data_IF_170547704945
#
_entry.id   IF_170547704945
#
_cell.length_a   1.000
_cell.length_b   1.000
_cell.length_c   1.000
_cell.angle_alpha   90.00
_cell.angle_beta   90.00
_cell.angle_gamma   90.00
#
_symmetry.space_group_name_H-M   'P 1'
#
loop_
_entity.id
_entity.type
_entity.pdbx_description
1 polymer ?
#
# COMPACT_ATOMS: atom_id res chain seq x y z
N UNK A 1 -7.60 -5.81 12.13
CA UNK A 1 -5.71 -6.60 13.09
C UNK A 1 -6.27 -6.29 14.99
N UNK A 2 -6.87 -5.11 15.04
CA UNK A 2 -6.70 -5.04 16.36
C UNK A 2 -7.91 -5.52 17.11
N UNK A 3 -9.31 -5.76 16.09
CA UNK A 3 -10.66 -6.65 16.67
C UNK A 3 -10.01 -7.96 16.74
N UNK A 4 -8.71 -8.56 15.66
CA UNK A 4 -8.74 -10.01 15.87
C UNK A 4 -7.71 -10.31 16.93
N UNK A 5 -7.21 -9.28 17.56
CA UNK A 5 -5.79 -9.09 18.81
C UNK A 5 -6.62 -9.15 19.47
N UNK A 6 -7.74 -7.96 19.98
CA UNK A 6 -8.72 -8.49 21.35
C UNK A 6 -9.27 -9.28 21.24
N UNK A 7 -9.58 -10.37 20.82
CA UNK A 7 -10.74 -11.57 20.40
C UNK A 7 -10.04 -12.64 20.81
N UNK A 8 -9.08 -12.78 20.25
CA UNK A 8 -7.86 -13.94 19.92
C UNK A 8 -6.78 -13.89 20.89
N UNK A 9 -6.07 -12.86 21.81
CA UNK A 9 -5.48 -12.88 22.29
C UNK A 9 -5.04 -14.01 23.41
N UNK A 10 -3.61 -13.98 23.79
CA UNK A 10 -3.93 -15.17 24.80
C UNK A 10 -2.41 -14.24 25.69
N UNK A 11 -2.56 -13.79 27.35
CA UNK A 11 -1.14 -13.46 27.87
C UNK A 11 -0.34 -14.01 27.67
N UNK A 12 0.37 -14.88 27.33
CA UNK A 12 1.36 -15.83 26.85
C UNK A 12 2.05 -15.92 25.82
N UNK A 13 0.94 -14.68 24.41
CA UNK A 13 1.43 -15.26 23.47
C UNK A 13 1.16 -13.93 22.90
N UNK A 14 1.87 -14.10 21.58
CA UNK A 14 1.88 -12.77 20.32
C UNK A 14 0.36 -13.06 19.66
N UNK A 15 0.01 -12.52 18.54
CA UNK A 15 -0.49 -13.22 17.32
C UNK A 15 -0.51 -12.85 16.66
N UNK A 16 0.31 -14.23 15.55
CA UNK A 16 0.88 -13.70 14.23
C UNK A 16 -0.09 -13.90 13.33
N UNK A 17 -0.94 -12.81 12.83
CA UNK A 17 -2.40 -12.84 11.52
C UNK A 17 -1.62 -12.57 10.13
N UNK A 18 -1.53 -13.68 9.24
CA UNK A 18 -1.70 -13.40 7.92
C UNK A 18 -3.11 -13.08 7.24
N UNK A 19 -2.83 -12.09 6.03
CA UNK A 19 -3.93 -11.74 5.40
C UNK A 19 -3.78 -12.08 3.87
N UNK A 20 -2.59 -13.22 3.67
CA UNK A 20 -2.44 -13.69 1.90
C UNK A 20 -2.25 -15.07 2.36
N UNK A 21 -2.23 -16.34 2.07
CA UNK A 21 -3.17 -16.29 0.66
C UNK A 21 -4.77 -16.02 1.72
N UNK A 22 -4.92 -16.39 2.38
CA UNK A 22 -6.13 -16.26 2.85
C UNK A 22 -6.08 -16.24 4.71
N UNK A 23 -6.99 -15.13 5.44
CA UNK A 23 -6.34 -14.74 6.82
C UNK A 23 -6.78 -15.90 7.47
N UNK A 24 -5.53 -15.65 8.53
CA UNK A 24 -5.32 -16.66 9.17
C UNK A 24 -4.73 -16.02 10.39
N UNK A 25 -4.80 -16.77 11.68
CA UNK A 25 -4.55 -16.22 12.86
C UNK A 25 -3.19 -17.63 13.53
N UNK A 26 -2.16 -17.19 14.15
CA UNK A 26 -1.47 -18.04 15.13
C UNK A 26 -1.14 -17.74 16.41
N UNK A 27 -1.18 -18.22 17.72
CA UNK A 27 -0.37 -17.98 18.80
C UNK A 27 1.09 -18.14 18.76
N UNK A 28 2.18 -17.25 18.70
CA UNK A 28 3.35 -17.44 18.74
C UNK A 28 3.61 -16.86 20.42
N UNK A 29 3.92 -18.00 21.12
CA UNK A 29 4.84 -17.91 22.76
C UNK A 29 5.99 -16.68 22.60
N UNK A 30 5.80 -15.80 23.85
CA UNK A 30 6.11 -14.73 24.36
C UNK A 30 7.47 -15.96 24.92
N UNK A 31 8.99 -14.89 25.01
CA UNK A 31 9.78 -14.96 26.05
C UNK A 31 9.56 -14.86 27.43
N UNK A 32 9.77 -15.79 28.35
CA UNK A 32 9.21 -15.67 29.57
C UNK A 32 9.56 -14.06 30.37
N UNK A 33 11.08 -13.67 29.87
CA UNK A 33 10.92 -13.02 30.31
C UNK A 33 11.43 -11.20 29.43
N UNK A 34 10.04 -11.90 28.67
CA UNK A 34 9.63 -10.42 27.65
C UNK A 34 8.80 -9.11 28.85
N UNK A 35 9.67 -8.19 28.17
CA UNK A 35 8.98 -7.10 29.06
C UNK A 35 8.68 -5.96 27.83
N UNK A 36 7.01 -5.52 27.94
CA UNK A 36 7.09 -4.51 27.01
C UNK A 36 6.47 -3.13 27.88
N UNK A 37 7.20 -2.08 27.07
CA UNK A 37 7.27 -0.34 27.44
C UNK A 37 6.55 0.12 26.66
N UNK A 38 5.15 0.96 27.36
CA UNK A 38 4.61 1.61 26.38
C UNK A 38 4.70 3.50 26.51
N UNK A 39 4.70 3.95 26.02
CA UNK A 39 5.31 5.20 25.84
C UNK A 39 4.00 6.14 25.11
N UNK A 40 3.23 6.77 26.18
CA UNK A 40 2.62 7.57 24.84
C UNK A 40 3.34 9.02 24.39
N UNK A 41 3.37 9.27 23.06
CA UNK A 41 3.41 10.32 22.80
C UNK A 41 2.66 11.53 22.89
N UNK A 42 1.60 11.48 23.46
CA UNK A 42 0.99 12.99 23.78
C UNK A 42 0.53 13.16 22.34
N UNK A 43 0.43 12.85 20.97
CA UNK A 43 -0.01 13.33 19.88
C UNK A 43 -1.16 12.46 19.84
N UNK A 44 -2.83 13.07 19.72
CA UNK A 44 -3.59 12.84 19.38
C UNK A 44 -3.84 12.58 17.95
N UNK A 45 -3.96 11.12 17.57
CA UNK A 45 -4.30 10.90 16.14
C UNK A 45 -6.23 11.29 15.38
N UNK A 46 -6.41 12.16 15.23
CA UNK A 46 -7.68 12.56 14.67
C UNK A 46 -7.97 11.63 13.72
N UNK A 47 -8.29 10.47 13.56
CA UNK A 47 -8.60 9.44 12.19
C UNK A 47 -9.76 10.11 11.78
N UNK A 48 -11.16 10.60 11.95
CA UNK A 48 -12.15 11.22 11.60
C UNK A 48 -11.37 12.46 10.40
N UNK A 49 -10.67 13.45 10.71
CA UNK A 49 -10.15 14.42 10.05
C UNK A 49 -9.01 14.32 8.97
N UNK A 50 -7.99 12.97 9.39
CA UNK A 50 -7.10 13.09 9.03
C UNK A 50 -6.96 11.40 8.08
N UNK A 51 -7.76 10.60 8.24
CA UNK A 51 -7.87 9.63 7.38
C UNK A 51 -7.53 9.31 5.99
N UNK A 52 -8.56 10.42 5.82
CA UNK A 52 -8.27 11.07 3.87
C UNK A 52 -6.50 11.27 3.47
N UNK A 53 -6.45 11.92 4.05
CA UNK A 53 -5.06 12.19 3.78
C UNK A 53 -3.96 11.68 3.96
N UNK A 54 -3.52 10.91 5.38
CA UNK A 54 -2.71 10.04 6.03
C UNK A 54 -3.22 8.36 6.07
N UNK A 55 -4.26 8.08 5.63
CA UNK A 55 -4.36 6.48 5.34
C UNK A 55 -4.71 6.33 4.10
N UNK A 56 -5.72 6.63 3.66
CA UNK A 56 -6.65 6.41 2.17
C UNK A 56 -5.44 6.91 1.18
N UNK A 57 -4.79 7.98 1.27
CA UNK A 57 -3.98 8.26 0.26
C UNK A 57 -2.83 7.23 0.02
N UNK A 58 -1.90 6.97 1.49
CA UNK A 58 -1.07 6.03 1.34
C UNK A 58 -1.67 4.78 0.54
N UNK A 59 -2.40 4.49 0.79
CA UNK A 59 -3.50 3.19 -0.14
C UNK A 59 -3.36 3.63 -1.45
N UNK A 60 -3.91 4.41 -1.85
CA UNK A 60 -3.63 5.12 -3.48
C UNK A 60 -2.60 5.39 -3.85
N UNK A 61 -1.74 5.68 -3.43
CA UNK A 61 -0.34 5.90 -3.21
C UNK A 61 0.52 4.31 -4.02
N UNK A 62 0.29 3.67 -3.09
CA UNK A 62 0.77 2.13 -3.12
C UNK A 62 -0.01 1.36 -4.32
N UNK A 63 -1.16 2.03 -4.99
CA UNK A 63 -2.08 1.20 -5.81
C UNK A 63 -1.52 1.67 -7.28
N UNK A 64 -1.18 3.02 -7.34
CA UNK A 64 -0.87 3.77 -8.18
C UNK A 64 0.74 3.07 -8.41
N UNK A 65 1.15 3.07 -7.88
CA UNK A 65 2.90 2.78 -7.48
C UNK A 65 3.01 1.13 -8.32
N UNK A 66 2.38 0.50 -7.95
CA UNK A 66 2.44 -0.80 -8.32
C UNK A 66 1.66 -0.88 -9.84
N UNK A 67 0.76 0.00 -10.27
CA UNK A 67 0.24 0.28 -11.92
C UNK A 67 1.71 0.72 -13.10
N UNK A 68 2.20 2.16 -12.19
CA UNK A 68 2.92 2.84 -12.92
C UNK A 68 4.29 1.43 -12.97
N UNK A 69 5.00 -0.10 -11.72
CA UNK A 69 5.80 -0.33 -11.86
C UNK A 69 5.73 -1.75 -12.98
N UNK A 70 4.13 -1.96 -12.92
CA UNK A 70 3.30 -3.08 -13.95
C UNK A 70 3.58 -2.82 -15.46
N UNK A 71 3.29 -1.27 -15.39
CA UNK A 71 3.49 -0.54 -17.03
C UNK A 71 4.83 -0.81 -17.27
N UNK A 72 5.65 -0.65 -16.45
CA UNK A 72 7.18 -0.45 -16.69
C UNK A 72 7.96 -1.60 -17.11
N UNK A 73 7.39 -2.29 -16.90
CA UNK A 73 7.71 -4.38 -16.75
C UNK A 73 6.94 -4.85 -18.13
N UNK A 74 6.02 -4.10 -19.03
CA UNK A 74 5.18 -4.55 -19.76
C UNK A 74 4.13 -5.22 -20.01
N UNK A 75 3.67 -5.40 -18.08
CA UNK A 75 2.64 -6.00 -18.01
C UNK A 75 1.13 -5.39 -18.49
N UNK A 76 0.43 -6.35 -18.84
CA UNK A 76 -1.10 -5.80 -18.97
C UNK A 76 -1.67 -5.83 -18.30
N UNK A 77 -2.56 -4.42 -17.63
CA UNK A 77 -3.48 -4.11 -16.55
C UNK A 77 -4.81 -3.88 -17.24
N UNK A 78 -6.02 -4.14 -17.01
CA UNK A 78 -7.35 -3.90 -17.43
C UNK A 78 -7.56 -1.98 -16.81
N UNK A 79 -8.04 -1.47 -17.55
CA UNK A 79 -8.00 -0.17 -17.10
C UNK A 79 -8.54 0.05 -15.60
N UNK A 80 -9.79 -0.70 -15.55
CA UNK A 80 -10.37 -0.93 -14.14
C UNK A 80 -9.51 -1.25 -12.69
N UNK A 81 -8.41 -2.35 -13.35
CA UNK A 81 -8.00 -3.02 -12.16
C UNK A 81 -7.40 -1.98 -11.35
N UNK A 82 -7.00 -2.91 -10.05
CA UNK A 82 -6.47 -2.45 -8.88
C UNK A 82 -5.10 -3.26 -8.84
N UNK A 83 -3.93 -3.44 -9.02
CA UNK A 83 -2.84 -4.38 -9.25
C UNK A 83 -2.03 -3.86 -7.33
N UNK A 84 -1.48 -5.01 -6.83
CA UNK A 84 -0.63 -4.64 -6.15
C UNK A 84 0.50 -4.73 -6.44
N UNK A 85 1.38 -4.11 -5.37
CA UNK A 85 2.51 -4.20 -5.31
C UNK A 85 3.63 -6.02 -5.04
N UNK A 86 2.22 -6.51 -4.28
CA UNK A 86 2.70 -8.04 -4.17
C UNK A 86 2.38 -9.46 -5.33
N UNK A 87 1.09 -8.80 -6.27
CA UNK A 87 0.90 -9.09 -7.75
C UNK A 87 1.94 -8.79 -8.46
N UNK A 88 2.65 -7.45 -8.53
CA UNK A 88 3.75 -7.57 -9.88
C UNK A 88 4.56 -8.19 -9.17
N UNK A 89 5.02 -7.98 -8.09
CA UNK A 89 6.31 -8.97 -7.65
C UNK A 89 6.20 -10.64 -7.80
N UNK A 90 4.95 -10.89 -7.63
CA UNK A 90 4.20 -12.24 -8.36
C UNK A 90 4.67 -12.84 -9.20
N UNK A 91 3.92 -11.92 -10.67
CA UNK A 91 3.98 -11.60 -11.83
C UNK A 91 5.07 -11.73 -12.27
N UNK A 92 5.92 -10.89 -12.20
CA UNK A 92 7.60 -10.30 -12.03
C UNK A 92 8.40 -11.89 -11.81
N UNK A 93 7.86 -12.70 -10.59
CA UNK A 93 8.94 -13.92 -10.38
C UNK A 93 8.19 -15.02 -11.19
N UNK A 94 7.57 -14.83 -11.93
CA UNK A 94 6.47 -16.07 -12.80
C UNK A 94 5.56 -16.64 -12.24
N UNK A 95 5.67 -15.83 -11.11
CA UNK A 95 3.98 -16.72 -10.04
C UNK A 95 2.58 -16.62 -10.60
N UNK A 96 2.35 -17.77 -11.26
CA UNK A 96 0.75 -18.07 -11.56
C UNK A 96 0.06 -17.80 -10.45
N UNK A 97 -1.30 -17.63 -10.83
CA UNK A 97 -2.39 -16.82 -9.92
C UNK A 97 -2.94 -18.22 -8.91
N UNK A 98 -2.86 -17.42 -7.75
CA UNK A 98 -2.92 -18.77 -6.81
C UNK A 98 -1.76 -19.36 -6.26
N UNK A 99 -0.56 -19.20 -7.02
CA UNK A 99 0.41 -20.18 -5.96
C UNK A 99 1.23 -19.14 -4.99
N UNK A 100 1.90 -20.18 -4.24
CA UNK A 100 2.58 -18.80 -2.97
C UNK A 100 3.97 -18.86 -3.94
N UNK A 101 4.71 -17.26 -3.45
CA UNK A 101 6.47 -17.77 -3.84
C UNK A 101 6.97 -18.27 -2.42
N UNK A 102 7.93 -18.70 -3.11
CA UNK A 102 9.18 -18.92 -1.44
C UNK A 102 10.20 -18.01 -1.74
N UNK A 103 10.89 -18.04 0.04
CA UNK A 103 11.32 -16.78 0.28
C UNK A 103 12.40 -16.55 -0.74
N UNK A 104 13.06 -17.51 -1.49
CA UNK A 104 14.56 -17.53 -1.91
C UNK A 104 14.17 -16.96 -3.46
N UNK A 105 12.92 -16.78 -3.70
CA UNK A 105 12.37 -16.73 -5.22
C UNK A 105 11.87 -15.12 -5.50
N UNK A 106 11.03 -14.83 -4.44
CA UNK A 106 10.50 -13.03 -3.30
C UNK A 106 12.09 -12.54 -3.29
N UNK A 107 13.05 -12.55 -2.98
CA UNK A 107 13.98 -11.94 -2.67
C UNK A 107 14.69 -11.74 -3.81
N UNK A 108 14.82 -12.53 -4.93
CA UNK A 108 15.72 -12.45 -5.99
C UNK A 108 14.31 -11.79 -6.79
N UNK A 109 13.43 -11.43 -6.93
CA UNK A 109 12.61 -11.01 -7.75
C UNK A 109 12.19 -9.28 -6.79
N UNK A 110 12.57 -9.22 -5.91
CA UNK A 110 12.85 -8.02 -5.19
C UNK A 110 13.61 -7.25 -5.48
N UNK A 111 14.87 -8.02 -5.65
CA UNK A 111 16.11 -7.59 -5.53
C UNK A 111 16.61 -6.87 -7.78
N UNK A 112 15.69 -7.75 -7.98
CA UNK A 112 15.33 -7.60 -9.57
C UNK A 112 15.09 -6.55 -10.05
N UNK A 113 13.49 -6.06 -8.95
CA UNK A 113 12.43 -4.55 -8.93
C UNK A 113 13.41 -3.51 -8.69
N UNK A 114 14.34 -4.04 -7.49
CA UNK A 114 14.96 -2.62 -6.80
C UNK A 114 15.49 -1.85 -8.09
N UNK A 115 15.95 -2.33 -9.46
CA UNK A 115 16.45 -1.42 -10.62
C UNK A 115 15.57 -0.90 -11.12
N UNK A 116 14.15 -1.03 -10.99
CA UNK A 116 13.31 -0.54 -12.31
C UNK A 116 12.24 0.54 -11.43
N UNK A 117 12.62 0.86 -10.12
CA UNK A 117 11.92 1.73 -9.40
C UNK A 117 12.56 3.28 -9.78
N UNK A 118 13.20 3.65 -10.59
CA UNK A 118 13.13 4.74 -11.52
C UNK A 118 12.22 5.05 -12.47
N UNK A 119 10.99 3.91 -12.59
CA UNK A 119 9.84 4.28 -12.93
C UNK A 119 9.02 5.50 -12.23
N UNK A 120 9.04 4.77 -11.09
CA UNK A 120 8.63 5.89 -9.84
C UNK A 120 9.25 7.36 -9.18
N UNK A 121 10.21 7.24 -9.76
CA UNK A 121 10.65 8.92 -9.48
C UNK A 121 10.14 10.23 -9.91
N UNK A 122 9.82 11.00 -9.64
CA UNK A 122 9.68 12.32 -10.35
C UNK A 122 9.99 12.85 -11.36
N UNK A 123 9.94 13.67 -12.37
CA UNK A 123 10.58 14.15 -13.25
C UNK A 123 11.46 15.28 -12.96
N UNK A 124 11.01 15.95 -11.96
CA UNK A 124 12.24 17.10 -11.10
C UNK A 124 11.99 16.46 -10.14
N UNK A 125 13.00 16.46 -9.27
CA UNK A 125 13.11 16.14 -8.15
C UNK A 125 13.68 18.01 -7.64
N UNK A 126 12.72 18.50 -6.58
CA UNK A 126 12.70 19.38 -5.70
C UNK A 126 13.26 19.11 -4.79
N UNK A 127 13.93 20.17 -3.95
CA UNK A 127 15.11 19.58 -3.18
C UNK A 127 14.09 19.73 -1.92
N UNK A 128 13.19 18.16 -1.08
CA UNK A 128 12.52 18.03 0.01
C UNK A 128 11.39 17.03 -0.43
N UNK A 129 11.33 17.07 -1.81
CA UNK A 129 10.08 16.39 -2.73
C UNK A 129 10.36 15.06 -2.61
N UNK A 130 10.37 13.53 -2.09
CA UNK A 130 10.27 12.72 -2.31
C UNK A 130 9.42 11.77 -3.04
N UNK A 131 8.11 11.92 -3.66
CA UNK A 131 7.05 11.55 -4.34
C UNK A 131 6.66 12.12 -5.43
N UNK A 132 5.47 11.45 -6.49
CA UNK A 132 5.02 12.02 -7.58
C UNK A 132 4.19 13.04 -7.52
N UNK A 133 3.83 13.81 -8.18
CA UNK A 133 2.69 14.79 -7.93
C UNK A 133 1.12 13.95 -8.44
N UNK A 134 -0.24 14.17 -8.25
CA UNK A 134 -1.06 13.91 -8.52
C UNK A 134 -1.08 13.64 -10.20
N UNK A 135 -0.65 14.70 -10.97
CA UNK A 135 -0.32 15.63 -12.25
C UNK A 135 0.47 14.04 -12.84
N UNK A 136 1.39 13.44 -12.19
CA UNK A 136 2.50 12.65 -12.86
C UNK A 136 2.28 11.60 -12.20
N UNK A 137 1.23 11.22 -11.38
CA UNK A 137 1.12 9.72 -10.90
C UNK A 137 0.10 9.56 -12.32
N UNK A 138 -1.12 10.39 -12.52
CA UNK A 138 -1.74 10.18 -13.79
C UNK A 138 -1.55 10.00 -14.88
N UNK A 139 -0.24 10.81 -15.17
CA UNK A 139 0.76 10.44 -17.22
C UNK A 139 1.42 9.05 -16.70
N UNK A 140 1.92 8.95 -15.80
CA UNK A 140 2.66 7.52 -15.62
C UNK A 140 1.69 5.93 -15.68
N UNK A 141 0.64 6.74 -15.59
CA UNK A 141 -0.71 5.26 -15.05
C UNK A 141 -0.92 4.92 -16.23
N UNK A 142 -0.86 5.90 -17.24
CA UNK A 142 -0.96 5.13 -18.91
C UNK A 142 -3.14 5.41 -18.92
N UNK A 143 -3.54 5.94 -17.59
CA UNK A 143 -4.91 6.38 -17.62
C UNK A 143 -5.33 7.14 -17.94
N UNK A 144 -6.50 7.16 -18.19
CA UNK A 144 -7.05 9.00 -18.97
C UNK A 144 -7.47 9.27 -17.42
N UNK A 145 -7.77 10.65 -17.49
CA UNK A 145 -7.81 11.31 -15.96
C UNK A 145 -8.80 11.07 -15.30
N UNK A 146 -9.97 10.67 -15.99
CA UNK A 146 -11.59 10.54 -15.66
C UNK A 146 -11.33 9.00 -14.85
N UNK A 147 -10.72 8.27 -16.03
CA UNK A 147 -10.29 6.88 -15.40
C UNK A 147 -9.31 6.59 -14.35
N UNK A 148 -8.37 7.27 -14.16
CA UNK A 148 -7.54 7.25 -13.02
C UNK A 148 -9.02 7.38 -11.73
N UNK A 149 -9.08 8.90 -11.72
CA UNK A 149 -10.24 9.22 -10.26
C UNK A 149 -10.85 8.32 -9.92
N UNK A 150 -12.09 7.68 -11.32
CA UNK A 150 -12.67 6.54 -10.66
C UNK A 150 -11.92 5.37 -9.96
N UNK A 151 -11.06 4.96 -10.37
CA UNK A 151 -10.44 3.53 -10.06
C UNK A 151 -9.81 4.03 -9.26
N UNK A 152 -8.81 5.02 -8.64
CA UNK A 152 -8.10 5.36 -7.68
C UNK A 152 -9.16 6.52 -6.67
N UNK A 153 -9.41 7.60 -7.31
CA UNK A 153 -9.73 8.40 -5.83
C UNK A 153 -11.10 8.44 -5.97
N UNK A 154 -11.70 8.19 -5.89
CA UNK A 154 -13.61 8.31 -5.69
C UNK A 154 -13.74 7.84 -4.47
N UNK A 155 -13.40 6.43 -4.17
CA UNK A 155 -13.69 5.57 -2.86
C UNK A 155 -13.40 6.45 -1.44
N UNK A 156 -12.31 7.05 -2.17
CA UNK A 156 -11.54 8.17 -0.74
C UNK A 156 -12.27 9.29 -0.66
N UNK A 157 -12.98 9.93 -1.72
CA UNK A 157 -13.53 11.25 -1.75
C UNK A 157 -15.32 10.70 -1.16
N UNK A 158 -15.73 9.56 -1.26
CA UNK A 158 -17.23 9.04 -1.18
C UNK A 158 -17.39 8.59 0.50
N UNK A 159 -16.36 8.45 1.14
CA UNK A 159 -15.91 8.34 2.76
C UNK A 159 -16.15 9.78 3.31
N UNK A 160 -15.71 10.57 2.73
CA UNK A 160 -15.82 12.40 3.45
C UNK A 160 -17.16 13.11 3.21
N UNK A 161 -18.58 12.48 3.63
CA UNK A 161 -19.66 12.72 3.61
C UNK A 161 -20.19 14.57 4.14
N UNK A 162 -18.96 14.89 4.56
CA UNK A 162 -19.19 16.19 5.27
C UNK A 162 -17.82 17.37 4.90
N UNK A 163 -17.06 16.96 3.89
CA UNK A 163 -16.38 18.01 3.17
C UNK A 163 -15.99 17.49 1.76
N UNK A 164 -16.93 18.24 0.59
CA UNK A 164 -16.13 18.56 -0.74
C UNK A 164 -15.18 18.86 -0.56
N UNK A 165 -14.24 18.42 -0.64
CA UNK A 165 -12.89 19.07 -1.12
C UNK A 165 -11.83 17.87 -2.14
N UNK A 166 -11.98 18.63 -2.96
CA UNK A 166 -11.31 17.71 -4.29
C UNK A 166 -9.80 17.47 -3.91
N UNK A 167 -9.56 16.24 -4.12
CA UNK A 167 -8.16 15.95 -3.52
C UNK A 167 -7.31 17.16 -4.75
N UNK A 168 -5.92 17.10 -4.03
CA UNK A 168 -5.03 18.08 -5.02
C UNK A 168 -3.54 17.81 -4.81
N UNK A 169 -2.89 18.04 -5.99
CA UNK A 169 -1.13 17.91 -5.55
C UNK A 169 -0.59 18.07 -4.17
N UNK A 170 -0.97 18.81 -3.18
CA UNK A 170 -1.21 19.21 -2.09
C UNK A 170 -1.26 18.31 -0.75
N UNK A 171 -2.33 17.05 -1.36
CA UNK A 171 -2.68 15.92 -0.36
C UNK A 171 -1.60 15.02 -0.27
N UNK A 172 -0.83 14.62 -1.20
CA UNK A 172 0.02 13.92 -1.43
C UNK A 172 1.88 14.08 -0.87
N UNK A 173 1.64 15.47 0.12
CA UNK A 173 2.92 15.38 0.33
C UNK A 173 3.19 15.47 2.03
#
# INVERSE_FOLDING_TARGET
MDQAASVMSDPSSALYITFYPTLAASAVPLPLRAVFVCANSLVVADKALSAKCRYNLRVVETLVAARILANSLGFKIDEKDRITLREVAGKFAGKKDGEDIGPESLEKALLALENKLEALKPKKSVDGELGLTLTEMVEKSGLPSDVFHEVYLSWVESESIHMKTTITDSDFF
#
